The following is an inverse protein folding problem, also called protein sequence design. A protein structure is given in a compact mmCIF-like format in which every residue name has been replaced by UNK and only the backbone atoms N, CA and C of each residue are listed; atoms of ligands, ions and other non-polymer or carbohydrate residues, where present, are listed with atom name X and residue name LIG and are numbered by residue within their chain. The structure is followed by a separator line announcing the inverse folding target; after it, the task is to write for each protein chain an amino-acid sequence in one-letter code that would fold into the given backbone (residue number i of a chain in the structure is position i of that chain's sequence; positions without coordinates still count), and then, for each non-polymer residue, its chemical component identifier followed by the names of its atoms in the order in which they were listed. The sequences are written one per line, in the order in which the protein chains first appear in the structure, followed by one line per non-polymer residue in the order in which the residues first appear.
data_IF_310429339203
#
_entry.id   IF_310429339203
#
_cell.length_a   1.000
_cell.length_b   1.000
_cell.length_c   1.000
_cell.angle_alpha   90.00
_cell.angle_beta   90.00
_cell.angle_gamma   90.00
#
_symmetry.space_group_name_H-M   'P 1'
#
loop_
_entity.id
_entity.type
_entity.pdbx_description
1 polymer ?
#
# COMPACT_ATOMS: atom_id res chain seq x y z
N UNK A 1 43.41 -3.13 -18.93
CA UNK A 1 41.17 -3.65 -19.11
C UNK A 1 41.15 -4.71 -18.31
N UNK A 2 40.38 -4.71 -17.22
CA UNK A 2 40.24 -5.39 -16.41
C UNK A 2 38.72 -5.84 -16.43
N UNK A 3 38.43 -6.63 -16.91
CA UNK A 3 36.90 -7.74 -16.59
C UNK A 3 36.19 -7.78 -15.19
N UNK A 4 35.62 -6.89 -14.65
CA UNK A 4 34.88 -6.94 -13.60
C UNK A 4 33.30 -8.39 -13.95
N UNK A 5 33.49 -9.01 -13.73
CA UNK A 5 32.03 -10.01 -13.61
C UNK A 5 31.10 -9.13 -12.50
N UNK A 6 30.10 -8.43 -13.05
CA UNK A 6 29.38 -7.45 -12.46
C UNK A 6 28.18 -8.94 -11.41
N UNK A 7 28.20 -9.94 -12.00
CA UNK A 7 27.10 -10.85 -11.62
C UNK A 7 27.66 -12.15 -11.69
N UNK A 8 27.91 -12.45 -10.23
CA UNK A 8 28.38 -13.43 -9.96
C UNK A 8 27.37 -14.91 -10.13
N UNK A 9 28.42 -16.45 -10.03
CA UNK A 9 27.33 -17.19 -10.56
C UNK A 9 26.47 -17.61 -9.59
N UNK A 10 25.27 -17.53 -10.38
CA UNK A 10 23.95 -17.66 -9.44
C UNK A 10 23.65 -19.48 -9.67
N UNK A 11 24.11 -19.62 -8.29
CA UNK A 11 23.88 -21.40 -7.40
C UNK A 11 22.62 -21.69 -7.78
N UNK A 12 21.61 -22.24 -8.39
CA UNK A 12 20.37 -22.66 -8.50
C UNK A 12 20.52 -23.97 -7.76
N UNK A 13 20.64 -24.51 -6.39
CA UNK A 13 20.41 -25.58 -5.98
C UNK A 13 18.70 -25.43 -5.31
N UNK A 14 18.36 -26.13 -6.26
CA UNK A 14 16.79 -26.77 -5.85
C UNK A 14 17.03 -28.05 -4.78
N UNK A 15 16.24 -27.47 -3.77
CA UNK A 15 16.70 -29.07 -2.62
C UNK A 15 14.85 -28.88 -2.06
N UNK A 16 14.12 -28.74 -2.67
CA UNK A 16 13.14 -30.44 -1.66
C UNK A 16 12.31 -30.17 -0.87
N UNK A 17 10.83 -30.03 -0.55
CA UNK A 17 9.74 -30.30 -0.25
C UNK A 17 10.30 -30.76 1.39
N UNK A 18 9.58 -29.97 2.09
CA UNK A 18 8.82 -30.30 3.23
C UNK A 18 7.55 -30.22 3.66
N UNK A 19 6.70 -31.12 3.64
CA UNK A 19 5.35 -30.95 4.27
C UNK A 19 5.45 -31.33 5.75
N UNK A 20 4.61 -30.61 6.53
CA UNK A 20 4.19 -30.79 7.93
C UNK A 20 2.86 -30.40 8.31
N UNK A 21 2.09 -31.56 8.29
CA UNK A 21 0.82 -31.85 8.79
C UNK A 21 0.87 -31.72 10.36
N UNK A 22 0.37 -31.28 11.47
CA UNK A 22 -1.05 -31.91 11.98
C UNK A 22 -1.50 -30.88 12.97
N UNK A 23 -2.71 -30.69 13.24
CA UNK A 23 -4.21 -31.27 13.81
C UNK A 23 -4.26 -30.48 15.25
N UNK A 24 -4.91 -29.63 15.32
CA UNK A 24 -5.89 -29.61 16.49
C UNK A 24 -5.89 -28.57 17.65
N UNK A 25 -6.67 -27.65 17.85
CA UNK A 25 -7.90 -27.17 19.13
C UNK A 25 -7.18 -26.58 19.91
N UNK A 26 -7.89 -25.47 20.56
CA UNK A 26 -7.85 -24.54 21.50
C UNK A 26 -8.70 -23.21 21.31
N UNK A 27 -10.04 -22.90 21.44
CA UNK A 27 -10.77 -22.59 21.51
C UNK A 27 -10.30 -21.16 22.63
N UNK A 28 -10.29 -19.83 22.41
CA UNK A 28 -10.35 -18.56 23.50
C UNK A 28 -11.28 -17.26 22.32
N UNK A 29 -12.02 -17.18 23.36
CA UNK A 29 -12.42 -16.11 22.39
C UNK A 29 -12.16 -14.79 23.13
N UNK A 30 -11.39 -13.73 22.59
CA UNK A 30 -11.02 -12.21 22.58
C UNK A 30 -12.07 -12.02 21.69
N UNK A 31 -13.18 -11.60 21.74
CA UNK A 31 -13.81 -9.97 21.40
C UNK A 31 -13.61 -8.96 21.99
N UNK A 32 -12.18 -8.64 21.15
CA UNK A 32 -12.01 -6.98 21.27
C UNK A 32 -12.29 -6.44 20.08
N UNK A 33 -13.49 -5.85 21.02
CA UNK A 33 -14.25 -4.83 20.02
C UNK A 33 -13.48 -3.84 20.11
N UNK A 34 -12.54 -3.34 18.81
CA UNK A 34 -11.85 -2.19 18.80
C UNK A 34 -12.63 -1.36 17.59
N UNK A 35 -13.32 -1.02 18.50
CA UNK A 35 -14.46 0.65 18.25
C UNK A 35 -13.67 1.09 17.15
N UNK A 36 -13.70 1.61 16.12
CA UNK A 36 -13.22 2.12 14.64
C UNK A 36 -13.41 3.63 15.20
N UNK A 37 -12.64 4.17 16.76
CA UNK A 37 -12.57 5.63 16.62
C UNK A 37 -12.29 5.98 15.24
N UNK A 38 -13.07 7.19 14.46
CA UNK A 38 -12.72 7.97 13.32
C UNK A 38 -11.47 8.83 13.86
N UNK A 39 -10.22 8.68 13.41
CA UNK A 39 -9.55 9.29 13.88
C UNK A 39 -8.89 11.05 13.72
N UNK A 40 -8.70 11.62 14.67
CA UNK A 40 -9.22 12.62 14.56
C UNK A 40 -7.93 13.90 13.42
N UNK A 41 -7.43 12.93 12.81
CA UNK A 41 -6.33 13.23 12.16
C UNK A 41 -6.81 13.94 10.23
N UNK A 42 -8.43 13.48 10.44
CA UNK A 42 -8.62 14.36 8.89
C UNK A 42 -9.09 15.47 9.34
N UNK A 43 -7.96 16.54 8.99
CA UNK A 43 -8.15 17.90 9.58
C UNK A 43 -8.20 18.43 8.26
N UNK A 44 -10.05 18.49 8.71
CA UNK A 44 -10.94 19.08 7.38
C UNK A 44 -9.99 20.90 7.09
N UNK A 45 -9.80 20.85 6.10
CA UNK A 45 -9.79 22.33 5.26
C UNK A 45 -8.23 23.04 4.75
N UNK A 46 -7.81 21.89 4.68
CA UNK A 46 -6.65 22.75 4.16
C UNK A 46 -7.08 22.15 2.57
N UNK A 47 -7.18 23.68 1.78
CA UNK A 47 -7.17 23.68 -0.12
C UNK A 47 -5.92 22.75 -0.31
N UNK A 48 -5.56 21.87 -0.64
CA UNK A 48 -4.63 20.79 -1.04
C UNK A 48 -4.18 21.47 -2.11
N UNK A 49 -2.92 21.84 -2.11
CA UNK A 49 -2.27 23.14 -3.73
C UNK A 49 -2.26 22.42 -4.84
N UNK A 50 -3.38 22.07 -5.39
CA UNK A 50 -3.43 21.60 -6.78
C UNK A 50 -2.52 21.52 -8.15
N UNK A 51 -1.21 21.29 -8.51
CA UNK A 51 -0.47 21.98 -9.60
C UNK A 51 -0.95 20.57 -10.57
N UNK A 52 -1.60 21.23 -11.73
CA UNK A 52 -1.50 20.99 -13.01
C UNK A 52 -0.81 21.25 -13.84
N UNK A 53 -0.27 20.15 -14.85
CA UNK A 53 0.44 20.36 -15.66
C UNK A 53 -0.36 20.34 -17.52
N UNK A 54 -0.25 21.55 -17.86
CA UNK A 54 -1.33 21.66 -19.23
C UNK A 54 -0.72 21.02 -20.48
N UNK A 55 0.81 20.62 -20.56
CA UNK A 55 0.57 19.74 -21.71
C UNK A 55 0.75 18.57 -21.20
N UNK A 56 0.36 17.93 -20.20
CA UNK A 56 -0.39 16.44 -19.96
C UNK A 56 -1.38 16.51 -19.04
N UNK A 57 -2.73 16.26 -20.29
CA UNK A 57 -4.03 15.76 -19.52
C UNK A 57 -4.26 14.79 -18.50
N UNK A 58 -4.76 14.83 -17.20
CA UNK A 58 -5.10 13.86 -16.26
C UNK A 58 -4.16 14.21 -15.33
N UNK A 59 -2.77 14.92 -15.48
CA UNK A 59 -1.77 14.77 -14.54
C UNK A 59 -1.98 15.74 -13.13
N UNK A 60 -1.96 15.39 -12.02
CA UNK A 60 -2.10 16.14 -11.23
C UNK A 60 -1.59 15.92 -9.72
N UNK A 61 -0.81 17.27 -9.20
CA UNK A 61 0.49 16.66 -8.40
C UNK A 61 -0.15 17.49 -6.59
N UNK A 62 -0.38 16.93 -5.86
CA UNK A 62 -0.95 17.97 -4.73
C UNK A 62 0.04 17.68 -3.57
N UNK A 63 0.75 18.35 -3.67
CA UNK A 63 1.58 18.71 -2.27
C UNK A 63 1.27 18.55 -0.75
N UNK A 64 1.87 17.51 -0.66
CA UNK A 64 2.09 17.64 1.60
C UNK A 64 0.79 17.13 1.69
N UNK A 65 -0.25 15.95 0.56
CA UNK A 65 -1.05 15.40 1.08
C UNK A 65 -1.56 14.97 2.01
N UNK A 66 -0.22 14.26 2.29
CA UNK A 66 -0.13 13.51 3.95
C UNK A 66 0.58 14.22 4.83
N UNK A 67 0.24 14.67 5.82
CA UNK A 67 0.57 15.07 7.17
C UNK A 67 2.22 14.43 7.66
N UNK A 68 3.21 15.03 8.08
CA UNK A 68 4.69 14.61 8.80
C UNK A 68 4.23 13.27 9.83
N UNK A 69 2.96 13.18 10.22
CA UNK A 69 2.26 12.15 11.18
C UNK A 69 1.98 11.15 10.54
N UNK A 70 1.08 11.34 9.30
CA UNK A 70 0.72 10.27 8.52
C UNK A 70 1.31 9.51 8.18
N UNK A 71 2.68 10.36 7.57
CA UNK A 71 3.84 9.69 6.49
C UNK A 71 4.65 8.81 7.70
N UNK A 72 5.16 9.18 9.24
CA UNK A 72 5.91 8.91 9.70
C UNK A 72 4.69 7.14 9.97
N UNK A 73 3.24 7.13 10.69
CA UNK A 73 2.27 6.35 10.67
C UNK A 73 2.45 5.06 9.51
N UNK A 74 2.99 5.39 8.64
CA UNK A 74 2.90 4.69 7.13
C UNK A 74 4.03 4.24 6.94
N UNK A 75 5.37 4.55 7.07
CA UNK A 75 6.77 3.89 7.29
C UNK A 75 6.62 3.27 8.06
N UNK A 76 6.22 3.39 9.55
CA UNK A 76 6.40 2.32 10.49
C UNK A 76 5.63 1.62 10.10
N UNK A 77 3.99 1.05 9.73
CA UNK A 77 3.43 0.31 9.56
C UNK A 77 4.40 -0.54 8.28
N UNK A 78 4.46 0.26 7.60
CA UNK A 78 5.52 -0.67 6.45
C UNK A 78 6.93 -1.49 7.06
N UNK A 79 7.46 -0.95 7.64
CA UNK A 79 8.53 -1.62 8.49
C UNK A 79 8.41 -2.64 9.30
N UNK A 80 6.67 -2.29 9.90
CA UNK A 80 6.31 -3.18 11.00
C UNK A 80 5.62 -4.82 9.84
N UNK A 81 5.40 -4.55 9.00
CA UNK A 81 4.64 -5.58 7.80
C UNK A 81 6.05 -6.74 7.00
N UNK A 82 7.60 -5.91 7.13
CA UNK A 82 8.39 -6.45 7.07
C UNK A 82 8.67 -6.43 5.36
N UNK A 83 7.72 -5.53 4.72
CA UNK A 83 8.12 -5.16 3.08
C UNK A 83 9.32 -5.23 2.01
N UNK A 84 10.05 -4.59 2.98
CA UNK A 84 11.83 -4.40 2.69
C UNK A 84 12.47 -4.93 3.25
N UNK A 85 12.55 -6.06 4.16
CA UNK A 85 13.17 -6.48 5.15
C UNK A 85 14.59 -7.10 4.37
N UNK A 86 14.47 -7.81 3.46
CA UNK A 86 15.04 -8.03 2.26
C UNK A 86 15.65 -6.61 1.51
N UNK A 87 17.61 -6.39 1.65
CA UNK A 87 17.90 -5.70 0.96
C UNK A 87 17.26 -5.27 -0.62
N UNK A 88 17.26 -6.76 -1.38
CA UNK A 88 16.43 -6.85 -2.90
C UNK A 88 15.52 -7.09 -3.09
N UNK A 89 14.24 -6.94 -1.94
CA UNK A 89 12.86 -6.44 -2.00
C UNK A 89 12.85 -5.04 -2.08
N UNK A 90 13.20 -4.28 -3.39
CA UNK A 90 12.59 -2.87 -3.03
C UNK A 90 11.00 -2.07 -3.64
N UNK A 91 10.56 -3.46 -3.99
CA UNK A 91 9.04 -3.67 -4.67
C UNK A 91 8.54 -4.23 -3.76
N UNK A 92 6.85 -4.08 -3.38
CA UNK A 92 6.06 -5.06 -2.73
C UNK A 92 4.44 -4.82 -3.81
N UNK A 93 3.95 -6.16 -4.19
CA UNK A 93 2.54 -6.53 -4.72
C UNK A 93 1.86 -6.98 -3.63
N UNK A 94 0.73 -6.06 -3.61
CA UNK A 94 -0.79 -6.12 -2.37
C UNK A 94 -1.73 -6.98 -3.55
N UNK A 95 -2.12 -7.79 -2.68
CA UNK A 95 -3.34 -8.31 -3.93
C UNK A 95 -4.50 -8.89 -2.91
N UNK A 96 -5.54 -8.71 -3.41
CA UNK A 96 -6.82 -9.02 -2.36
C UNK A 96 -7.32 -7.81 -1.56
N UNK A 97 -7.08 -8.70 -0.11
CA UNK A 97 -7.60 -6.95 1.01
C UNK A 97 -6.61 -6.50 1.45
N UNK A 98 -6.57 -5.35 1.29
CA UNK A 98 -5.23 -4.27 1.85
C UNK A 98 -5.50 -4.18 3.37
N UNK A 99 -3.81 -3.85 3.27
CA UNK A 99 -3.87 -3.75 4.78
C UNK A 99 -4.33 -2.35 5.35
N UNK A 100 -4.67 -2.35 6.34
CA UNK A 100 -5.32 -0.96 6.62
C UNK A 100 -4.54 0.38 6.68
N UNK A 101 -3.28 0.16 6.85
CA UNK A 101 -2.92 1.39 6.54
C UNK A 101 -2.47 2.03 5.22
N UNK A 102 -2.78 0.94 4.34
CA UNK A 102 -2.60 1.12 2.56
C UNK A 102 -4.40 1.64 2.72
N UNK A 103 -5.78 1.43 3.41
CA UNK A 103 -6.75 1.48 2.87
C UNK A 103 -6.94 3.36 3.58
N UNK A 104 -6.50 3.78 4.86
CA UNK A 104 -5.94 5.03 5.06
C UNK A 104 -5.49 5.81 4.39
N UNK A 105 -4.23 5.41 3.03
CA UNK A 105 -3.98 6.31 2.04
C UNK A 105 -4.97 6.17 1.05
N UNK A 106 -6.09 5.08 0.64
CA UNK A 106 -7.09 5.26 0.05
C UNK A 106 -8.07 6.26 0.37
N UNK A 107 -8.25 6.34 1.92
CA UNK A 107 -9.53 7.14 2.26
C UNK A 107 -8.86 8.69 1.82
N UNK A 108 -7.47 8.92 2.26
CA UNK A 108 -7.55 10.24 2.12
C UNK A 108 -7.60 10.95 0.32
N UNK A 109 -7.28 10.10 -0.51
CA UNK A 109 -7.14 10.35 -1.98
C UNK A 109 -8.14 10.39 -2.15
N UNK A 110 -9.55 9.68 -1.55
CA UNK A 110 -10.86 9.54 -2.27
C UNK A 110 -11.46 11.25 -1.56
N UNK A 111 -11.28 11.56 -0.59
CA UNK A 111 -11.38 12.92 -0.11
C UNK A 111 -11.16 13.87 -0.99
N UNK A 112 -10.38 13.73 -2.03
CA UNK A 112 -9.99 14.95 -2.41
C UNK A 112 -10.90 15.00 -3.83
N UNK A 113 -11.38 16.13 -3.75
CA UNK A 113 -12.45 17.06 -4.70
C UNK A 113 -12.06 16.79 -6.30
N UNK A 114 -12.54 16.10 -6.90
CA UNK A 114 -12.66 15.93 -8.78
C UNK A 114 -11.75 15.22 -8.54
N UNK A 115 -11.09 14.12 -8.05
CA UNK A 115 -9.62 13.67 -8.36
C UNK A 115 -9.74 12.28 -9.57
N UNK A 116 -10.81 11.79 -9.49
CA UNK A 116 -11.45 11.03 -10.44
C UNK A 116 -12.46 11.56 -11.60
N UNK A 117 -12.70 11.62 -12.76
CA UNK A 117 -13.66 12.10 -13.32
C UNK A 117 -14.85 11.38 -13.63
N UNK A 118 -15.95 11.58 -13.31
CA UNK A 118 -17.29 10.91 -13.59
C UNK A 118 -17.28 9.59 -14.37
N UNK A 119 -17.07 10.11 -15.38
CA UNK A 119 -17.25 8.88 -16.40
C UNK A 119 -16.08 7.46 -16.04
N UNK A 120 -14.84 7.85 -14.49
CA UNK A 120 -14.56 6.50 -14.39
C UNK A 120 -15.11 6.42 -13.07
N UNK A 121 -15.67 7.39 -11.97
CA UNK A 121 -16.30 6.59 -11.05
C UNK A 121 -17.58 5.74 -11.11
N UNK A 122 -18.51 5.87 -12.50
CA UNK A 122 -19.05 5.66 -12.63
C UNK A 122 -19.12 4.25 -13.72
N UNK A 123 -17.61 4.03 -13.73
CA UNK A 123 -17.80 2.90 -14.53
C UNK A 123 -18.35 1.48 -14.54
N UNK A 124 -19.16 0.92 -15.14
CA UNK A 124 -19.71 -0.16 -14.76
C UNK A 124 -17.94 -1.55 -14.76
N UNK A 125 -17.93 -2.49 -14.05
CA UNK A 125 -16.95 -2.86 -14.64
C UNK A 125 -16.89 -3.62 -15.55
N UNK A 126 -15.80 -3.98 -16.22
CA UNK A 126 -15.91 -4.63 -17.56
C UNK A 126 -15.64 -5.76 -17.71
N UNK A 127 -15.34 -6.43 -16.15
CA UNK A 127 -15.30 -7.96 -16.10
C UNK A 127 -15.83 -8.89 -15.70
N UNK A 128 -17.09 -8.22 -15.28
CA UNK A 128 -18.28 -8.82 -14.58
C UNK A 128 -19.47 -8.83 -15.21
N UNK A 129 -19.08 -8.47 -16.96
CA UNK A 129 -20.18 -8.90 -17.93
C UNK A 129 -20.02 -10.56 -18.62
#
# INVERSE_FOLDING_TARGET
MEDEELFGPGDFSDSGELEVDNVMNGTENHENDTQLTPDPLISSNSEHQKIVFPSIPGLYLYKNLLTQEQQNKLVDAIIHEGYFERPESNQAMCFGTLPPFIMRVVDIIENIPSIFPDEIKNRKPLFDQ
#
